data_IF_757696606558
#
_entry.id   IF_757696606558
#
_cell.length_a   1.000
_cell.length_b   1.000
_cell.length_c   1.000
_cell.angle_alpha   90.00
_cell.angle_beta   90.00
_cell.angle_gamma   90.00
#
_symmetry.space_group_name_H-M   'P 1'
#
loop_
_entity.id
_entity.type
_entity.pdbx_description
1 polymer ?
#
# COMPACT_ATOMS: atom_id res chain seq x y z
N UNK A 1 -7.64 -9.31 -16.64
CA UNK A 1 -7.11 -10.12 -15.00
C UNK A 1 -8.05 -8.89 -14.61
N UNK A 2 -8.98 -9.48 -13.51
CA UNK A 2 -9.62 -8.67 -12.50
C UNK A 2 -8.57 -8.69 -11.24
N UNK A 3 -8.41 -7.88 -10.81
CA UNK A 3 -7.48 -7.16 -9.48
C UNK A 3 -8.44 -7.14 -8.40
N UNK A 4 -8.63 -8.27 -8.40
CA UNK A 4 -9.28 -8.38 -6.94
C UNK A 4 -9.15 -7.82 -5.97
N UNK A 5 -8.97 -6.54 -5.31
CA UNK A 5 -8.32 -5.87 -4.33
C UNK A 5 -7.98 -5.97 -3.25
N UNK A 6 -8.90 -7.62 -2.57
CA UNK A 6 -8.74 -8.09 -1.71
C UNK A 6 -7.53 -8.87 -1.57
N UNK A 7 -6.59 -8.93 -2.49
CA UNK A 7 -5.39 -10.14 -2.66
C UNK A 7 -4.11 -8.94 -1.75
N UNK A 8 -4.54 -7.30 -1.66
CA UNK A 8 -2.81 -6.64 -2.30
C UNK A 8 -2.38 -6.41 -0.74
N UNK A 9 -3.10 -6.14 0.39
CA UNK A 9 -2.66 -6.40 1.94
C UNK A 9 -2.80 -7.19 2.66
N UNK A 10 -2.14 -8.57 2.63
CA UNK A 10 -1.74 -9.53 3.38
C UNK A 10 -1.47 -9.71 4.56
N UNK A 11 -0.34 -8.36 4.91
CA UNK A 11 0.33 -8.33 6.05
C UNK A 11 -0.03 -7.24 7.46
N UNK A 12 -0.78 -7.49 8.37
CA UNK A 12 -0.80 -6.72 9.73
C UNK A 12 0.55 -5.73 9.85
N UNK A 13 0.55 -4.41 9.76
CA UNK A 13 1.76 -3.84 10.09
C UNK A 13 1.31 -3.00 11.33
N UNK A 14 2.32 -2.81 12.44
CA UNK A 14 2.05 -1.88 13.48
C UNK A 14 2.30 -0.57 12.95
N UNK A 15 2.15 0.40 14.00
CA UNK A 15 1.88 1.84 13.74
C UNK A 15 3.71 2.16 13.72
N UNK A 16 3.75 2.90 12.63
CA UNK A 16 5.24 3.51 12.54
C UNK A 16 6.38 2.23 12.19
N UNK A 17 6.02 1.01 11.47
CA UNK A 17 7.04 -0.02 11.56
C UNK A 17 6.38 0.03 9.69
N UNK A 18 8.03 0.52 9.35
CA UNK A 18 7.82 0.45 7.84
C UNK A 18 8.75 -1.03 7.87
N UNK A 19 8.30 -1.27 6.31
CA UNK A 19 8.36 -2.98 6.05
C UNK A 19 8.17 -2.74 4.50
N UNK A 20 9.01 -3.77 3.95
CA UNK A 20 8.69 -4.46 2.21
C UNK A 20 8.44 -5.99 2.32
N UNK A 21 7.80 -6.01 1.18
CA UNK A 21 7.45 -7.27 0.97
C UNK A 21 7.62 -7.76 -0.31
N UNK A 22 7.73 -8.66 -0.71
CA UNK A 22 7.26 -9.27 -2.11
C UNK A 22 6.73 -10.30 -2.46
N UNK A 23 5.68 -10.75 -3.27
CA UNK A 23 4.70 -11.84 -3.04
C UNK A 23 5.16 -12.28 -4.86
N UNK A 24 6.36 -13.32 -4.37
CA UNK A 24 6.39 -14.12 -5.24
C UNK A 24 5.87 -14.80 -6.43
N UNK A 25 4.31 -15.26 -6.00
CA UNK A 25 3.20 -16.08 -6.67
C UNK A 25 2.19 -14.87 -7.94
N UNK A 26 2.44 -13.46 -7.48
CA UNK A 26 2.11 -12.30 -7.99
C UNK A 26 3.39 -11.48 -8.92
N UNK A 27 4.42 -11.63 -8.52
CA UNK A 27 6.03 -10.74 -8.86
C UNK A 27 5.36 -9.14 -8.17
N UNK A 28 4.61 -9.41 -7.51
CA UNK A 28 4.36 -7.77 -6.65
C UNK A 28 5.34 -7.46 -5.32
N UNK A 29 5.60 -6.32 -6.04
CA UNK A 29 6.55 -5.47 -4.44
C UNK A 29 5.74 -4.54 -3.82
N UNK A 30 5.31 -4.62 -2.40
CA UNK A 30 4.98 -4.08 -1.87
C UNK A 30 5.60 -3.12 -0.63
N UNK A 31 5.79 -2.20 -0.41
CA UNK A 31 6.26 -1.36 0.62
C UNK A 31 5.64 -0.34 1.49
N UNK A 32 5.78 -0.75 2.60
CA UNK A 32 5.10 0.29 3.31
C UNK A 32 5.90 1.40 4.07
N UNK A 33 5.27 2.87 4.26
CA UNK A 33 6.17 3.83 4.43
C UNK A 33 4.98 4.67 5.72
N UNK A 34 5.60 4.71 7.01
CA UNK A 34 5.12 4.74 7.70
C UNK A 34 5.60 6.90 7.57
N UNK A 35 4.94 7.62 7.47
CA UNK A 35 5.26 9.29 7.98
C UNK A 35 4.89 9.28 9.13
N UNK A 36 5.90 9.62 10.03
CA UNK A 36 4.91 9.64 11.78
C UNK A 36 3.92 8.51 12.33
N UNK A 37 2.82 8.96 12.76
CA UNK A 37 2.34 8.13 13.50
C UNK A 37 0.61 7.84 12.93
N UNK A 38 0.18 9.01 12.11
CA UNK A 38 -0.81 9.54 11.48
C UNK A 38 -0.74 9.25 9.81
N UNK A 39 0.01 8.94 9.27
CA UNK A 39 0.10 8.52 7.67
C UNK A 39 0.98 7.47 7.21
N UNK A 40 0.20 6.76 6.92
CA UNK A 40 0.96 5.44 6.08
C UNK A 40 0.88 5.31 4.25
N UNK A 41 1.80 5.26 3.68
CA UNK A 41 1.94 5.28 2.23
C UNK A 41 2.63 3.82 2.30
N UNK A 42 1.61 3.21 1.11
CA UNK A 42 2.11 1.77 0.61
C UNK A 42 2.10 2.20 -1.01
N UNK A 43 3.07 1.78 -1.32
CA UNK A 43 3.45 1.94 -2.67
C UNK A 43 3.69 0.23 -3.30
N UNK A 44 2.78 -0.46 -4.40
CA UNK A 44 3.13 -1.56 -5.13
C UNK A 44 3.52 -0.92 -6.50
N UNK A 45 4.50 -2.28 -6.83
CA UNK A 45 4.99 -1.88 -8.39
C UNK A 45 4.89 -3.31 -8.64
N UNK A 46 4.16 -3.48 -10.53
CA UNK A 46 3.99 -4.72 -10.67
C UNK A 46 4.39 -4.35 -12.28
N UNK A 47 4.21 -5.31 -12.83
CA UNK A 47 5.51 -5.34 -14.13
C UNK A 47 4.59 -4.42 -15.57
N UNK A 48 3.02 -4.03 -14.74
CA UNK A 48 2.74 -2.88 -15.88
C UNK A 48 2.36 -1.28 -14.97
N UNK A 49 3.34 -0.91 -14.00
CA UNK A 49 3.01 0.21 -13.27
C UNK A 49 3.43 0.62 -11.69
N UNK A 50 2.56 1.35 -11.31
CA UNK A 50 2.90 1.16 -9.86
C UNK A 50 1.15 1.67 -9.36
N UNK A 51 0.95 1.15 -8.00
CA UNK A 51 -0.09 1.86 -7.35
C UNK A 51 0.00 2.18 -6.08
N UNK A 52 -0.18 3.44 -5.42
CA UNK A 52 -0.18 4.15 -4.24
C UNK A 52 -1.00 4.17 -3.63
N UNK A 53 -1.49 4.02 -2.61
CA UNK A 53 -2.34 3.95 -1.50
C UNK A 53 -1.88 5.06 0.27
N UNK A 54 -2.29 5.78 0.16
CA UNK A 54 -2.32 6.82 1.12
C UNK A 54 -3.41 6.97 2.14
N UNK A 55 -2.79 6.14 3.44
CA UNK A 55 -3.96 6.22 4.58
C UNK A 55 -3.67 7.50 5.33
N UNK A 56 -4.41 8.69 6.04
CA UNK A 56 -3.90 9.48 6.48
C UNK A 56 -5.33 9.63 7.72
N UNK A 57 -4.87 9.50 8.86
CA UNK A 57 -5.70 9.55 9.93
C UNK A 57 -5.67 11.28 10.27
N UNK A 58 -7.15 10.99 10.56
CA UNK A 58 -7.47 12.35 11.00
C UNK A 58 -8.29 12.26 12.32
N UNK A 59 -8.79 13.29 13.03
CA UNK A 59 -9.46 13.80 14.29
C UNK A 59 -10.79 12.96 14.59
N UNK A 60 -11.21 12.79 13.29
CA UNK A 60 -12.40 12.19 13.01
C UNK A 60 -12.63 10.43 11.97
N UNK A 61 -11.86 9.90 11.67
CA UNK A 61 -11.65 9.00 11.11
C UNK A 61 -10.48 9.12 10.28
N UNK A 62 -10.51 7.79 9.13
CA UNK A 62 -9.11 7.72 8.43
C UNK A 62 -9.78 8.10 6.47
N UNK A 63 -9.12 9.16 6.06
CA UNK A 63 -8.50 9.14 4.69
C UNK A 63 -7.69 8.61 4.11
N UNK A 64 -8.44 7.66 2.80
CA UNK A 64 -7.90 6.62 2.14
C UNK A 64 -7.63 7.08 0.65
N UNK A 65 -6.50 7.87 0.30
CA UNK A 65 -6.02 8.53 -1.48
C UNK A 65 -5.56 7.04 -2.17
N UNK A 66 -6.17 6.96 -3.53
CA UNK A 66 -5.41 5.43 -4.14
C UNK A 66 -5.32 6.48 -5.24
N UNK A 67 -3.99 6.17 -5.58
CA UNK A 67 -3.56 7.04 -7.25
C UNK A 67 -2.55 5.67 -8.01
N UNK A 68 -3.25 5.49 -9.36
CA UNK A 68 -3.10 4.58 -9.74
C UNK A 68 -2.34 4.89 -11.02
N UNK A 69 -1.06 4.86 -11.62
CA UNK A 69 -0.04 5.03 -12.77
C UNK A 69 0.58 3.74 -13.90
N UNK A 70 -0.12 3.43 -14.42
CA UNK A 70 -0.53 2.99 -15.61
C UNK A 70 0.95 3.55 -16.14
N UNK A 71 2.19 2.55 -16.54
CA UNK A 71 3.26 2.77 -17.57
C UNK A 71 2.42 2.81 -19.25
#
# INVERSE_FOLDING_TARGET
>A
MSTNPAYIFREKIGIGENRSVTYEDEVVDVEYKWKGKNKLEILQHFAGGETSYIFKHKKNGTKLTTIHSAD
#
